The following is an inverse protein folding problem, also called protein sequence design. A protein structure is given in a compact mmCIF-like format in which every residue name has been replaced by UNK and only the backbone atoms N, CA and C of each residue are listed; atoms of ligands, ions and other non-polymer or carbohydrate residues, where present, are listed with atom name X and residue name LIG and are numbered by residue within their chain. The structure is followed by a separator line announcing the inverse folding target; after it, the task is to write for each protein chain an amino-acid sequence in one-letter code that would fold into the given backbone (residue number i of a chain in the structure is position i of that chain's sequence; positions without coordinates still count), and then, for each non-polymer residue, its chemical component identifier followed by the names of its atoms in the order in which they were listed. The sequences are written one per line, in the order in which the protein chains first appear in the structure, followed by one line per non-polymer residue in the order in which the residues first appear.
data_IF_620591187513
#
_entry.id   IF_620591187513
#
_cell.length_a   1.000
_cell.length_b   1.000
_cell.length_c   1.000
_cell.angle_alpha   90.00
_cell.angle_beta   90.00
_cell.angle_gamma   90.00
#
_symmetry.space_group_name_H-M   'P 1'
#
loop_
_entity.id
_entity.type
_entity.pdbx_description
1 polymer ?
#
# COMPACT_ATOMS: atom_id res chain seq x y z
N UNK A 1 14.82 -38.45 26.68
CA UNK A 1 13.70 -37.87 27.61
C UNK A 1 14.35 -36.27 28.39
N UNK A 2 13.77 -35.54 27.71
CA UNK A 2 13.64 -34.06 27.80
C UNK A 2 12.31 -33.32 27.72
N UNK A 3 11.88 -32.95 28.68
CA UNK A 3 10.37 -32.02 29.43
C UNK A 3 11.04 -30.87 28.62
N UNK A 4 10.39 -29.78 27.55
CA UNK A 4 10.30 -28.78 27.50
C UNK A 4 8.97 -28.17 27.98
N UNK A 5 9.12 -27.60 29.06
CA UNK A 5 8.38 -26.88 30.01
C UNK A 5 7.62 -25.83 29.13
N UNK A 6 7.00 -25.38 28.81
CA UNK A 6 5.89 -24.48 28.21
C UNK A 6 5.29 -23.23 29.59
N UNK A 7 5.94 -22.28 29.58
CA UNK A 7 4.75 -20.82 30.58
C UNK A 7 5.74 -20.22 30.36
N UNK A 8 4.57 -19.48 29.83
CA UNK A 8 3.76 -17.85 29.63
C UNK A 8 3.02 -17.70 29.31
N UNK A 9 1.80 -17.82 30.13
CA UNK A 9 0.32 -16.72 30.45
C UNK A 9 0.48 -15.16 29.72
N UNK A 10 0.51 -15.19 28.56
CA UNK A 10 0.03 -13.15 28.70
C UNK A 10 -1.40 -12.94 28.72
N UNK A 11 -1.85 -12.67 29.66
CA UNK A 11 -2.79 -11.67 30.61
C UNK A 11 -3.73 -10.98 28.93
N UNK A 12 -4.33 -11.17 28.15
CA UNK A 12 -5.09 -10.30 27.26
C UNK A 12 -6.26 -10.20 28.13
N UNK A 13 -6.36 -8.65 27.39
CA UNK A 13 -7.60 -7.98 28.19
C UNK A 13 -8.53 -7.24 26.67
N UNK A 14 -9.50 -7.76 26.56
CA UNK A 14 -10.49 -7.72 25.61
C UNK A 14 -11.32 -6.03 26.34
N UNK A 15 -11.48 -4.73 25.49
CA UNK A 15 -12.38 -4.10 25.73
C UNK A 15 -13.25 -4.09 24.56
N UNK A 16 -14.41 -4.00 24.92
CA UNK A 16 -15.52 -3.88 23.77
C UNK A 16 -16.22 -3.09 23.85
N UNK A 17 -16.22 -1.45 22.81
CA UNK A 17 -16.54 -0.78 22.51
C UNK A 17 -17.71 -0.76 21.74
N UNK A 18 -19.09 -0.20 22.44
CA UNK A 18 -20.66 -0.22 21.47
C UNK A 18 -20.05 1.18 20.70
N UNK A 19 -20.61 0.75 19.24
CA UNK A 19 -20.87 2.03 18.82
C UNK A 19 -22.39 1.48 17.44
N UNK A 20 -23.09 2.02 17.81
CA UNK A 20 -24.25 2.08 16.79
C UNK A 20 -24.07 2.76 15.15
N UNK A 21 -23.93 1.98 14.04
CA UNK A 21 -24.12 2.72 12.64
C UNK A 21 -24.20 1.31 11.24
N UNK A 22 -24.35 1.07 11.01
CA UNK A 22 -25.02 0.41 9.27
C UNK A 22 -23.37 0.14 8.63
N UNK A 23 -22.40 0.18 9.04
CA UNK A 23 -21.23 0.04 8.21
C UNK A 23 -20.58 -1.16 8.17
N UNK A 24 -20.71 -1.65 6.96
CA UNK A 24 -20.12 -3.33 7.07
C UNK A 24 -18.63 -3.29 7.67
N UNK A 25 -17.88 -2.24 7.54
CA UNK A 25 -16.32 -2.26 7.69
C UNK A 25 -16.44 -1.71 9.19
N UNK A 26 -17.54 -0.99 10.17
CA UNK A 26 -17.20 -0.27 11.23
C UNK A 26 -17.98 -1.86 12.03
N UNK A 27 -18.21 -2.51 11.49
CA UNK A 27 -19.13 -4.02 12.09
C UNK A 27 -17.98 -5.14 12.58
N UNK A 28 -16.77 -5.15 11.47
CA UNK A 28 -16.04 -6.18 11.52
C UNK A 28 -14.82 -6.00 12.48
N UNK A 29 -14.79 -4.54 12.88
CA UNK A 29 -13.48 -3.95 13.70
C UNK A 29 -14.22 -4.22 14.97
N UNK A 30 -15.59 -4.75 15.39
CA UNK A 30 -16.42 -4.72 16.83
C UNK A 30 -15.37 -5.40 17.78
N UNK A 31 -14.73 -6.44 17.02
CA UNK A 31 -14.67 -7.89 18.41
C UNK A 31 -13.65 -7.72 18.52
N UNK A 32 -12.34 -7.09 18.16
CA UNK A 32 -11.02 -7.43 18.90
C UNK A 32 -9.56 -6.61 18.46
N UNK A 33 -9.56 -5.39 19.71
CA UNK A 33 -8.66 -4.52 20.09
C UNK A 33 -7.41 -5.23 21.03
N UNK A 34 -6.30 -5.89 20.59
CA UNK A 34 -5.61 -6.35 21.40
C UNK A 34 -4.47 -5.56 21.87
N UNK A 35 -4.55 -4.76 23.33
CA UNK A 35 -3.24 -3.91 23.25
C UNK A 35 -2.23 -5.16 24.58
N UNK A 36 -1.37 -5.29 23.96
CA UNK A 36 -0.76 -5.61 24.73
C UNK A 36 0.20 -4.85 25.96
N UNK A 37 -0.77 -4.94 26.87
CA UNK A 37 -0.04 -4.65 28.19
C UNK A 37 0.98 -5.14 28.70
N UNK A 38 2.38 -4.88 28.71
CA UNK A 38 3.46 -5.59 29.00
C UNK A 38 3.20 -5.39 30.24
N UNK A 39 3.40 -6.61 31.30
CA UNK A 39 3.27 -6.95 32.25
C UNK A 39 5.16 -5.58 32.73
N UNK A 40 4.81 -5.14 33.74
CA UNK A 40 5.97 -4.18 34.15
C UNK A 40 7.12 -5.30 34.90
N UNK A 41 7.58 -6.37 33.75
CA UNK A 41 8.90 -6.80 33.78
C UNK A 41 10.32 -6.31 32.91
N UNK A 42 10.77 -5.37 33.93
CA UNK A 42 11.75 -4.17 33.02
C UNK A 42 12.96 -5.34 32.50
N UNK A 43 12.51 -5.90 31.29
CA UNK A 43 13.60 -6.34 30.23
C UNK A 43 14.10 -5.47 29.76
N UNK A 44 15.98 -4.63 29.99
CA UNK A 44 16.33 -4.39 29.71
C UNK A 44 15.78 -4.16 28.25
N UNK A 45 16.04 -2.88 27.63
CA UNK A 45 16.24 -2.87 26.36
C UNK A 45 16.89 -3.60 25.59
N UNK A 46 17.03 -4.42 24.30
CA UNK A 46 18.17 -5.00 23.89
C UNK A 46 19.24 -3.84 23.74
N UNK A 47 20.53 -4.15 24.09
CA UNK A 47 21.65 -2.99 24.12
C UNK A 47 22.03 -3.42 22.91
N UNK A 48 21.68 -1.78 22.23
CA UNK A 48 22.70 -2.00 21.14
C UNK A 48 21.64 -1.37 20.07
N UNK A 49 21.92 -0.10 19.04
CA UNK A 49 21.09 0.44 17.90
C UNK A 49 20.91 -0.48 16.95
N UNK A 50 19.61 -0.41 16.12
CA UNK A 50 18.66 -1.57 15.25
C UNK A 50 20.07 -1.28 13.96
N UNK A 51 20.37 -2.72 13.70
CA UNK A 51 20.92 -3.20 12.28
C UNK A 51 19.46 -2.99 11.32
N UNK A 52 19.30 -2.04 10.47
CA UNK A 52 18.30 -2.10 9.51
C UNK A 52 18.54 -3.39 8.32
N UNK A 53 20.03 -3.79 7.97
CA UNK A 53 20.23 -4.76 7.01
C UNK A 53 19.73 -5.89 7.86
N UNK A 54 20.30 -6.35 9.14
CA UNK A 54 19.82 -7.44 9.29
C UNK A 54 18.51 -7.56 9.78
N UNK A 55 17.58 -6.69 10.03
CA UNK A 55 16.40 -6.42 10.37
C UNK A 55 15.14 -6.55 9.11
N UNK A 56 15.70 -6.12 8.06
CA UNK A 56 15.38 -6.38 6.62
C UNK A 56 15.11 -7.55 6.43
N UNK A 57 16.66 -8.45 6.34
CA UNK A 57 16.48 -9.88 6.38
C UNK A 57 15.57 -10.33 7.18
N UNK A 58 15.18 -10.48 8.14
CA UNK A 58 14.21 -11.21 9.27
C UNK A 58 12.71 -11.15 8.94
N UNK A 59 12.74 -9.89 8.46
CA UNK A 59 11.08 -9.35 8.22
C UNK A 59 10.79 -9.90 6.60
N UNK A 60 11.98 -10.31 5.63
CA UNK A 60 11.77 -11.02 4.66
C UNK A 60 11.88 -12.19 4.31
N UNK A 61 12.21 -13.08 5.58
CA UNK A 61 12.24 -14.28 5.41
C UNK A 61 10.89 -14.97 6.13
N UNK A 62 9.69 -13.93 6.48
CA UNK A 62 8.53 -14.12 7.05
C UNK A 62 7.83 -13.81 5.25
N UNK A 63 6.85 -14.60 4.96
CA UNK A 63 6.46 -14.56 3.82
C UNK A 63 5.09 -13.98 3.89
N UNK A 64 4.74 -12.65 3.04
CA UNK A 64 3.61 -11.80 3.79
C UNK A 64 3.01 -11.11 2.34
N UNK A 65 2.92 -12.80 1.36
CA UNK A 65 2.18 -11.82 -0.17
C UNK A 65 0.41 -11.37 0.71
N UNK A 66 0.14 -10.65 0.04
CA UNK A 66 -1.26 -9.70 0.14
C UNK A 66 -2.31 -10.96 0.58
N UNK A 67 -3.34 -10.76 1.86
CA UNK A 67 -4.11 -11.24 2.70
C UNK A 67 -3.43 -12.47 3.47
N UNK A 68 -2.44 -12.50 3.60
CA UNK A 68 -1.26 -13.45 4.56
C UNK A 68 -0.26 -12.66 5.38
N UNK A 69 -0.44 -11.55 5.78
CA UNK A 69 0.01 -10.83 6.16
C UNK A 69 0.65 -11.00 7.71
N UNK A 70 -0.38 -11.98 8.22
CA UNK A 70 -0.84 -12.39 9.70
C UNK A 70 0.50 -12.65 10.47
N UNK A 71 1.72 -13.24 9.76
CA UNK A 71 2.89 -13.65 10.50
C UNK A 71 4.09 -12.62 10.65
N UNK A 72 4.25 -12.43 9.74
CA UNK A 72 4.72 -10.45 9.68
C UNK A 72 4.61 -9.69 10.68
N UNK A 73 2.87 -9.26 10.53
CA UNK A 73 3.04 -8.41 11.75
C UNK A 73 2.66 -9.09 12.98
N UNK A 74 2.44 -10.35 13.45
CA UNK A 74 2.98 -10.85 14.75
C UNK A 74 4.31 -10.95 15.23
N UNK A 75 5.02 -10.62 14.34
CA UNK A 75 6.70 -10.92 14.54
C UNK A 75 6.64 -9.22 14.66
N UNK A 76 6.43 -8.58 13.80
CA UNK A 76 6.65 -7.32 13.74
C UNK A 76 6.21 -6.65 15.34
N UNK A 77 5.15 -7.16 15.58
CA UNK A 77 4.57 -6.19 17.01
C UNK A 77 5.24 -6.93 18.45
N UNK A 78 5.97 -8.08 18.03
CA UNK A 78 6.38 -8.27 19.70
C UNK A 78 7.77 -8.24 19.59
N UNK A 79 8.48 -7.84 18.48
CA UNK A 79 9.54 -7.15 18.13
C UNK A 79 9.57 -5.93 18.60
N UNK A 80 8.69 -5.25 18.20
CA UNK A 80 8.58 -3.46 18.86
C UNK A 80 8.11 -3.79 20.07
N UNK A 81 7.25 -4.50 20.70
CA UNK A 81 7.07 -4.57 22.27
C UNK A 81 8.29 -4.72 23.34
N UNK A 82 9.31 -5.79 22.65
CA UNK A 82 10.63 -6.20 23.14
C UNK A 82 11.69 -4.83 23.21
N UNK A 83 11.57 -4.06 22.26
CA UNK A 83 12.17 -2.96 22.50
C UNK A 83 11.37 -1.45 23.10
N UNK A 84 10.30 -1.50 23.22
CA UNK A 84 9.59 -0.59 24.52
C UNK A 84 8.72 0.23 24.09
N UNK A 85 8.60 -0.43 22.69
CA UNK A 85 7.21 0.43 22.50
C UNK A 85 6.06 0.14 23.25
N UNK A 86 5.16 1.21 23.12
CA UNK A 86 3.28 0.68 23.51
C UNK A 86 2.79 0.14 21.89
N UNK A 87 2.44 -0.98 21.48
CA UNK A 87 1.94 -1.31 20.22
C UNK A 87 0.31 -1.65 20.49
N UNK A 88 -0.02 -1.50 19.06
CA UNK A 88 -1.28 -2.07 19.24
C UNK A 88 -1.24 -3.13 17.94
N UNK A 89 -1.89 -3.77 17.87
CA UNK A 89 -2.87 -4.79 16.82
C UNK A 89 -4.19 -4.47 16.26
N UNK A 90 -4.20 -4.00 15.60
CA UNK A 90 -5.47 -3.86 14.69
C UNK A 90 -6.38 -4.96 13.81
N UNK A 91 -7.07 -5.84 13.76
CA UNK A 91 -7.35 -6.68 12.83
C UNK A 91 -8.07 -5.97 11.20
N UNK A 92 -7.67 -6.31 10.09
CA UNK A 92 -7.90 -5.95 8.89
C UNK A 92 -8.24 -7.26 8.23
N UNK A 93 -9.75 -6.78 8.22
CA UNK A 93 -10.78 -7.89 6.67
C UNK A 93 -10.22 -8.40 6.00
N UNK A 94 -10.31 -9.87 6.03
CA UNK A 94 -10.10 -10.53 4.81
C UNK A 94 -11.02 -10.18 3.88
N UNK A 95 -10.62 -10.21 2.33
CA UNK A 95 -11.78 -9.98 0.99
C UNK A 95 -12.90 -10.84 1.12
N UNK A 96 -12.95 -11.89 1.47
CA UNK A 96 -14.12 -12.35 1.30
C UNK A 96 -13.71 -13.82 2.33
N UNK A 97 -14.81 -14.41 2.28
CA UNK A 97 -14.92 -15.96 3.15
C UNK A 97 -14.11 -17.26 2.70
N UNK A 98 -13.83 -17.08 1.29
CA UNK A 98 -12.86 -18.02 0.33
C UNK A 98 -11.47 -18.05 0.41
N UNK A 99 -10.89 -16.51 1.01
CA UNK A 99 -9.56 -16.51 1.49
C UNK A 99 -9.41 -17.38 2.65
N UNK A 100 -8.98 -18.43 2.55
CA UNK A 100 -8.48 -19.13 3.61
C UNK A 100 -7.25 -18.78 4.81
N UNK A 101 -6.95 -17.42 4.44
CA UNK A 101 -5.61 -16.85 4.69
C UNK A 101 -6.00 -16.82 6.50
N UNK A 102 -4.57 -16.81 7.30
CA UNK A 102 -4.69 -16.33 8.79
C UNK A 102 -5.46 -14.99 9.23
N UNK A 103 -5.42 -14.45 10.17
CA UNK A 103 -5.38 -12.85 10.75
C UNK A 103 -4.42 -11.93 9.94
N UNK A 104 -4.87 -10.94 9.77
CA UNK A 104 -4.30 -9.95 8.91
C UNK A 104 -4.50 -8.62 10.02
N UNK A 105 -3.35 -8.58 10.36
CA UNK A 105 -2.93 -7.02 11.26
C UNK A 105 -2.46 -5.81 10.50
N UNK A 106 -2.63 -4.58 11.07
CA UNK A 106 -2.03 -3.44 10.84
C UNK A 106 -1.39 -3.64 12.15
N UNK A 107 -0.28 -2.86 12.42
CA UNK A 107 0.62 -2.78 13.53
C UNK A 107 1.06 -1.06 14.02
N UNK A 108 0.26 -0.69 15.15
CA UNK A 108 0.77 0.49 15.41
C UNK A 108 1.80 0.50 16.82
N UNK A 109 3.09 1.35 16.39
CA UNK A 109 3.43 1.13 17.90
C UNK A 109 4.06 2.64 18.02
N UNK A 110 3.93 2.94 19.74
CA UNK A 110 4.43 4.74 20.05
C UNK A 110 4.40 4.94 21.31
N UNK A 111 4.41 5.96 21.90
CA UNK A 111 5.11 5.89 23.63
C UNK A 111 3.58 6.01 24.13
N UNK A 112 3.59 5.23 25.08
CA UNK A 112 1.97 5.08 26.13
C UNK A 112 1.49 6.17 26.24
N UNK A 113 0.26 6.55 26.39
CA UNK A 113 0.03 7.84 26.81
C UNK A 113 0.08 9.18 25.94
N UNK A 114 0.96 9.17 24.66
CA UNK A 114 0.92 10.25 24.42
C UNK A 114 0.75 10.28 22.84
N UNK A 115 0.56 11.49 22.07
CA UNK A 115 0.42 12.07 20.93
C UNK A 115 1.42 12.13 20.01
N UNK A 116 1.54 11.36 19.13
CA UNK A 116 3.01 11.33 18.08
C UNK A 116 2.54 12.67 17.49
N UNK A 117 4.05 13.19 17.11
CA UNK A 117 3.76 14.44 16.35
C UNK A 117 4.04 14.13 15.05
N UNK A 118 4.76 13.02 14.68
CA UNK A 118 5.34 12.32 13.52
C UNK A 118 4.86 10.78 13.43
N UNK A 119 4.53 10.57 12.19
CA UNK A 119 4.04 8.73 11.92
C UNK A 119 4.88 8.48 10.96
N UNK A 120 5.74 7.92 11.21
CA UNK A 120 6.01 6.87 9.70
C UNK A 120 5.09 5.45 9.33
N UNK A 121 5.03 5.98 8.45
CA UNK A 121 3.68 4.01 7.80
C UNK A 121 4.71 3.71 6.44
N UNK A 122 4.72 2.43 6.17
CA UNK A 122 4.49 1.67 5.14
C UNK A 122 3.76 0.33 5.14
N UNK A 123 3.93 -0.35 3.98
CA UNK A 123 2.96 -1.84 4.21
C UNK A 123 3.67 -2.87 4.84
N UNK A 124 3.06 -4.13 5.28
CA UNK A 124 3.83 -4.79 5.41
C UNK A 124 3.60 -6.29 4.23
N UNK A 125 2.48 -6.20 3.51
CA UNK A 125 2.39 -6.98 2.54
C UNK A 125 3.17 -7.00 1.15
N UNK A 126 3.20 -7.93 0.50
CA UNK A 126 4.40 -7.85 -0.59
C UNK A 126 3.48 -8.66 -1.68
N UNK A 127 4.02 -8.73 -3.29
CA UNK A 127 3.18 -9.40 -4.65
C UNK A 127 3.49 -10.40 -4.63
N UNK A 128 2.89 -11.48 -4.75
CA UNK A 128 3.36 -12.78 -5.44
C UNK A 128 4.49 -12.65 -6.27
N UNK A 129 5.37 -13.78 -6.81
CA UNK A 129 5.40 -15.14 -5.84
C UNK A 129 6.58 -14.54 -4.51
N UNK A 130 6.39 -15.10 -3.43
CA UNK A 130 7.68 -15.05 -2.46
C UNK A 130 9.05 -15.37 -3.09
N UNK A 131 9.86 -14.62 -2.78
CA UNK A 131 11.55 -14.67 -2.86
C UNK A 131 12.16 -14.85 -1.97
N UNK A 132 13.02 -15.80 -0.76
CA UNK A 132 13.73 -15.82 -0.42
C UNK A 132 14.74 -14.49 -0.19
N UNK A 133 14.51 -14.15 1.17
CA UNK A 133 15.65 -12.81 0.96
C UNK A 133 17.58 -13.44 0.61
N UNK A 134 17.94 -12.96 -0.05
CA UNK A 134 19.48 -13.20 -0.10
C UNK A 134 20.61 -11.82 -0.16
N UNK A 135 21.54 -12.07 0.24
CA UNK A 135 22.44 -10.97 0.42
C UNK A 135 24.24 -11.07 -0.27
N UNK A 136 25.08 -10.05 -1.00
CA UNK A 136 25.93 -9.78 -0.95
C UNK A 136 27.03 -8.79 -0.20
N UNK A 137 27.88 -8.39 -0.93
CA UNK A 137 28.38 -7.54 0.35
C UNK A 137 27.89 -6.23 -0.06
N UNK A 138 27.14 -5.51 -1.48
CA UNK A 138 26.29 -4.05 -1.35
C UNK A 138 24.85 -4.03 -1.57
N UNK A 139 24.36 -5.80 -1.91
CA UNK A 139 22.64 -5.79 -2.00
C UNK A 139 21.96 -6.90 -1.18
N UNK A 140 20.92 -6.16 -0.61
CA UNK A 140 19.97 -7.13 -0.56
C UNK A 140 19.41 -7.65 -1.38
N UNK A 141 18.76 -8.90 -1.60
CA UNK A 141 18.31 -9.39 -2.90
C UNK A 141 16.99 -10.07 -1.85
N UNK A 142 15.60 -10.25 -2.87
CA UNK A 142 14.35 -10.97 -2.70
C UNK A 142 13.22 -10.12 -2.38
N UNK A 143 12.32 -10.79 -2.27
CA UNK A 143 10.42 -9.87 -2.20
C UNK A 143 10.25 -9.40 -0.95
N UNK A 144 10.14 -8.13 -0.87
CA UNK A 144 10.02 -6.70 0.08
C UNK A 144 11.05 -6.27 0.89
N UNK A 145 12.24 -6.92 -0.31
CA UNK A 145 13.94 -5.97 0.18
C UNK A 145 13.51 -4.79 0.02
N UNK A 146 12.78 -4.45 -1.15
CA UNK A 146 12.57 -2.83 -1.27
C UNK A 146 11.21 -2.23 -0.98
N UNK A 147 10.69 -3.15 -1.38
CA UNK A 147 8.38 -2.45 -1.39
C UNK A 147 8.13 -4.19 -0.04
N UNK A 148 7.85 -3.45 0.70
CA UNK A 148 8.71 -2.53 1.44
C UNK A 148 9.18 -2.94 2.55
N UNK A 149 9.67 -3.82 2.88
CA UNK A 149 10.17 -4.32 4.46
C UNK A 149 11.37 -3.73 4.85
N UNK A 150 12.12 -3.49 3.68
CA UNK A 150 13.63 -2.22 3.67
C UNK A 150 13.51 -1.61 4.03
N UNK A 151 12.06 -0.55 3.76
CA UNK A 151 11.62 0.43 4.28
C UNK A 151 10.79 0.73 5.64
N UNK A 152 10.21 -0.35 6.01
CA UNK A 152 9.94 -0.62 7.83
C UNK A 152 11.25 -0.78 8.71
N UNK A 153 12.35 -1.33 8.46
CA UNK A 153 13.59 -1.39 9.02
C UNK A 153 14.12 0.30 9.20
N UNK A 154 14.14 0.77 8.00
CA UNK A 154 14.89 2.61 7.94
C UNK A 154 13.85 2.83 9.28
N UNK A 155 12.66 2.92 8.79
CA UNK A 155 11.70 3.80 9.56
C UNK A 155 11.98 3.54 10.82
N UNK A 156 12.19 1.97 11.18
CA UNK A 156 11.86 1.72 13.07
C UNK A 156 13.36 2.18 13.45
N UNK A 157 14.32 2.19 12.74
CA UNK A 157 15.94 2.53 13.09
C UNK A 157 15.55 4.01 13.38
N UNK A 158 15.11 5.29 12.65
CA UNK A 158 14.69 6.22 12.65
C UNK A 158 14.09 6.61 13.33
N UNK A 159 13.05 5.83 13.80
CA UNK A 159 11.93 6.57 14.60
C UNK A 159 12.60 6.24 16.26
N UNK A 160 13.56 5.05 16.20
CA UNK A 160 13.92 4.73 17.50
C UNK A 160 15.17 5.80 18.17
N UNK A 161 16.26 6.26 16.81
CA UNK A 161 17.08 7.28 17.45
C UNK A 161 16.51 8.67 17.19
N UNK A 162 15.19 8.87 16.69
CA UNK A 162 14.45 10.08 17.14
C UNK A 162 13.37 10.35 18.70
N UNK A 163 12.74 9.23 19.24
CA UNK A 163 12.57 8.81 20.33
C UNK A 163 13.49 8.89 20.98
N UNK A 164 15.23 8.78 21.11
CA UNK A 164 16.32 8.29 22.43
C UNK A 164 16.66 10.03 22.21
N UNK A 165 16.31 10.40 21.51
CA UNK A 165 16.54 12.53 21.13
C UNK A 165 14.86 12.93 21.76
N UNK A 166 14.37 12.38 22.37
CA UNK A 166 13.20 13.14 22.88
C UNK A 166 11.79 13.54 21.66
N UNK A 167 11.89 12.95 20.77
CA UNK A 167 10.60 13.90 19.99
C UNK A 167 9.65 12.79 20.13
N UNK A 168 8.28 12.83 20.05
CA UNK A 168 7.45 11.96 20.17
C UNK A 168 7.09 11.70 18.65
N UNK A 169 7.26 10.17 18.12
CA UNK A 169 7.50 9.84 16.78
C UNK A 169 6.70 8.15 16.99
N UNK A 170 5.65 8.02 16.10
CA UNK A 170 5.03 6.71 16.07
C UNK A 170 5.44 5.71 15.04
N UNK A 171 4.53 4.81 15.11
CA UNK A 171 4.78 3.53 13.37
C UNK A 171 4.14 3.21 13.39
N UNK A 172 3.20 2.89 12.01
CA UNK A 172 1.99 2.26 11.45
C UNK A 172 2.54 1.68 10.71
N UNK A 173 2.27 0.28 10.05
CA UNK A 173 2.69 -0.83 9.50
C UNK A 173 1.49 -1.24 8.95
N UNK A 174 1.02 -0.91 7.61
CA UNK A 174 -0.61 -1.70 7.25
C UNK A 174 -0.60 -3.10 6.37
N UNK A 175 -1.60 -3.43 6.45
CA UNK A 175 -1.94 -4.75 5.34
C UNK A 175 -3.03 -4.54 4.25
N UNK A 176 -2.28 -5.22 2.77
CA UNK A 176 -3.22 -4.87 1.81
C UNK A 176 -2.98 -3.79 0.80
N UNK A 177 -2.02 -3.11 1.26
CA UNK A 177 -1.44 -1.91 0.04
C UNK A 177 -1.22 -2.77 -1.31
N UNK A 178 -0.73 -3.53 -1.34
CA UNK A 178 -0.77 -3.81 -3.24
C UNK A 178 -1.71 -4.32 -3.86
N UNK A 179 -3.26 -3.89 -3.00
CA UNK A 179 -4.69 -5.12 -3.35
C UNK A 179 -5.52 -3.99 -3.31
N UNK A 180 -5.85 -3.31 -2.03
CA UNK A 180 -7.03 -2.51 -2.08
C UNK A 180 -6.90 -1.60 -0.92
N UNK A 181 -5.98 -1.48 -0.32
CA UNK A 181 -5.58 -0.55 0.90
C UNK A 181 -6.53 -0.91 2.00
N UNK A 182 -6.96 -2.06 2.22
CA UNK A 182 -8.04 -2.20 3.12
C UNK A 182 -7.65 -1.80 4.23
N UNK A 183 -5.61 -2.26 4.90
CA UNK A 183 -5.56 -2.25 6.28
C UNK A 183 -5.73 -0.20 6.32
N UNK A 184 -4.64 0.27 5.57
CA UNK A 184 -5.13 2.15 5.81
C UNK A 184 -6.19 2.56 5.72
N UNK A 185 -7.29 2.22 4.98
CA UNK A 185 -8.96 1.86 5.81
C UNK A 185 -9.04 2.24 7.01
N UNK A 186 -8.68 0.80 7.23
CA UNK A 186 -9.14 0.43 8.94
C UNK A 186 -8.27 1.16 9.65
N UNK A 187 -7.08 1.73 9.63
CA UNK A 187 -6.00 2.50 10.20
C UNK A 187 -6.46 4.08 10.41
N UNK A 188 -7.15 4.54 9.19
CA UNK A 188 -8.08 6.15 8.93
C UNK A 188 -9.06 6.05 9.97
N UNK A 189 -9.68 4.79 10.76
CA UNK A 189 -11.29 4.78 11.54
C UNK A 189 -10.47 5.07 12.31
N UNK A 190 -9.22 5.33 13.35
CA UNK A 190 -8.49 5.14 14.47
C UNK A 190 -7.30 6.35 15.01
N UNK A 191 -7.11 7.03 14.03
CA UNK A 191 -6.15 7.89 13.55
C UNK A 191 -4.98 8.03 14.90
N UNK A 192 -4.12 8.93 14.82
CA UNK A 192 -3.83 8.97 16.57
C UNK A 192 -2.88 10.76 16.59
N UNK A 193 -4.04 11.27 16.06
CA UNK A 193 -3.59 12.71 15.85
C UNK A 193 -2.23 13.45 15.17
N UNK A 194 -1.63 12.85 15.00
CA UNK A 194 -0.09 12.73 14.02
C UNK A 194 -0.40 14.31 13.39
N UNK A 195 0.13 15.58 13.29
CA UNK A 195 0.60 16.39 12.67
C UNK A 195 1.29 16.20 11.55
N UNK A 196 2.32 14.87 10.80
CA UNK A 196 2.81 14.69 10.17
C UNK A 196 2.85 13.15 9.45
N UNK A 197 2.53 12.48 8.90
CA UNK A 197 2.58 11.07 7.69
C UNK A 197 3.78 11.35 6.95
N UNK A 198 5.09 10.56 7.55
CA UNK A 198 5.82 9.97 6.14
C UNK A 198 5.73 8.88 5.65
N UNK A 199 4.84 8.82 4.59
CA UNK A 199 4.89 7.37 3.68
C UNK A 199 5.86 6.64 3.42
N UNK A 200 5.74 5.23 3.40
CA UNK A 200 7.37 4.98 2.73
C UNK A 200 7.27 4.06 1.60
N UNK A 201 7.90 4.66 0.70
CA UNK A 201 7.80 3.71 -0.76
C UNK A 201 8.95 4.03 -1.39
N UNK A 202 9.16 2.76 -2.66
CA UNK A 202 10.74 2.85 -2.94
C UNK A 202 10.62 4.42 -4.07
N UNK A 203 11.19 4.97 -3.78
CA UNK A 203 11.54 6.67 -3.95
C UNK A 203 12.93 6.94 -4.52
N UNK A 204 13.99 6.27 -4.48
CA UNK A 204 15.64 6.33 -4.86
C UNK A 204 15.76 7.07 -3.64
N UNK A 205 14.96 7.12 -2.28
CA UNK A 205 16.11 8.44 -1.38
C UNK A 205 15.50 9.78 -1.72
N UNK A 206 14.28 10.20 -2.70
CA UNK A 206 13.91 11.33 -2.91
C UNK A 206 12.59 11.28 -2.22
N UNK A 207 12.63 12.82 -2.19
CA UNK A 207 11.24 13.39 -1.45
C UNK A 207 10.04 13.65 -2.84
N UNK A 208 8.86 12.73 -2.37
CA UNK A 208 8.00 12.95 -4.02
C UNK A 208 7.19 14.17 -3.36
N UNK A 209 6.89 14.89 -4.55
CA UNK A 209 6.25 16.24 -4.28
C UNK A 209 4.74 15.89 -5.39
N UNK A 210 4.87 15.01 -5.42
CA UNK A 210 3.28 14.58 -5.53
C UNK A 210 3.22 12.65 -6.54
N UNK A 211 2.34 12.44 -5.97
CA UNK A 211 1.65 10.51 -6.03
C UNK A 211 0.58 10.55 -7.07
N UNK A 212 0.91 10.02 -8.57
CA UNK A 212 -0.12 10.02 -9.73
C UNK A 212 -1.51 9.38 -8.68
N UNK A 213 -2.51 9.31 -9.13
CA UNK A 213 -4.09 8.50 -8.75
C UNK A 213 -3.86 7.49 -10.04
N UNK A 214 -5.58 6.52 -9.74
CA UNK A 214 -5.27 5.33 -10.65
C UNK A 214 -7.06 5.74 -10.92
N UNK A 215 -7.65 5.55 -12.09
CA UNK A 215 -8.46 5.41 -12.19
C UNK A 215 -8.67 3.52 -13.21
N UNK A 216 -9.78 3.10 -13.23
CA UNK A 216 -9.91 1.58 -13.31
C UNK A 216 -11.23 2.15 -14.08
N UNK A 217 -11.61 1.62 -15.58
CA UNK A 217 -12.57 2.02 -16.09
C UNK A 217 -12.64 0.14 -16.87
N UNK A 218 -14.11 -0.31 -16.68
CA UNK A 218 -14.15 -1.78 -17.69
C UNK A 218 -15.48 -1.01 -18.60
N UNK A 219 -15.15 -1.53 -19.84
CA UNK A 219 -15.64 -1.29 -20.86
C UNK A 219 -16.27 -2.45 -21.19
N UNK A 220 -17.65 -2.63 -21.40
CA UNK A 220 -18.45 -3.79 -21.84
C UNK A 220 -19.35 -3.60 -23.58
N UNK A 221 -19.06 -4.67 -24.28
CA UNK A 221 -19.89 -4.39 -25.49
C UNK A 221 -20.74 -5.64 -25.45
N UNK A 222 -21.91 -5.14 -26.08
CA UNK A 222 -22.64 -6.10 -26.42
C UNK A 222 -23.45 -6.00 -27.78
N UNK A 223 -23.59 -7.28 -28.52
CA UNK A 223 -23.85 -7.16 -29.88
C UNK A 223 -25.06 -8.53 -30.52
N UNK A 224 -24.98 -8.81 -31.37
CA UNK A 224 -26.02 -10.05 -31.87
C UNK A 224 -25.07 -10.92 -32.47
N UNK A 225 -25.05 -12.25 -31.90
CA UNK A 225 -24.29 -13.48 -32.84
C UNK A 225 -24.78 -14.09 -33.90
N UNK A 226 -23.55 -13.79 -35.19
CA UNK A 226 -24.62 -14.84 -36.35
C UNK A 226 -23.15 -15.11 -37.12
N UNK A 227 -22.92 -15.71 -37.77
CA UNK A 227 -22.37 -16.72 -38.77
C UNK A 227 -21.53 -14.93 -39.85
N UNK A 228 -20.06 -15.97 -39.58
CA UNK A 228 -19.36 -14.26 -39.96
C UNK A 228 -19.62 -14.29 -41.56
N UNK A 229 -20.12 -15.40 -42.25
CA UNK A 229 -20.13 -14.90 -44.12
C UNK A 229 -21.61 -14.12 -44.20
N UNK A 230 -22.61 -13.73 -42.75
CA UNK A 230 -23.99 -12.76 -42.86
C UNK A 230 -23.64 -11.97 -42.11
N UNK A 231 -23.06 -10.65 -42.14
CA UNK A 231 -22.86 -9.77 -41.02
C UNK A 231 -23.95 -8.81 -40.99
N UNK A 232 -24.98 -8.93 -41.69
CA UNK A 232 -26.39 -8.28 -42.10
C UNK A 232 -26.91 -8.76 -41.03
N UNK A 233 -27.22 -10.34 -40.20
CA UNK A 233 -27.56 -10.88 -39.27
C UNK A 233 -27.21 -10.84 -38.45
N UNK A 234 -26.39 -10.13 -37.73
CA UNK A 234 -25.29 -10.16 -36.33
C UNK A 234 -24.79 -8.52 -36.01
N UNK A 235 -24.42 -8.62 -35.01
CA UNK A 235 -23.71 -7.17 -34.51
C UNK A 235 -22.46 -7.71 -33.61
N UNK A 236 -21.20 -6.82 -34.32
CA UNK A 236 -20.36 -7.13 -33.38
C UNK A 236 -19.94 -6.68 -32.30
N UNK A 237 -19.99 -7.32 -30.66
CA UNK A 237 -19.17 -6.55 -29.82
C UNK A 237 -17.80 -6.40 -29.42
N UNK A 238 -17.23 -7.07 -30.31
CA UNK A 238 -15.86 -6.86 -30.72
C UNK A 238 -15.11 -5.93 -31.67
N UNK A 239 -16.08 -5.12 -32.49
CA UNK A 239 -15.85 -3.97 -33.28
C UNK A 239 -16.25 -2.97 -32.73
N UNK A 240 -17.39 -2.95 -32.10
CA UNK A 240 -17.79 -1.82 -31.15
C UNK A 240 -17.17 -1.37 -29.73
N UNK A 241 -15.97 -2.50 -29.86
CA UNK A 241 -15.15 -2.45 -28.47
C UNK A 241 -13.87 -1.53 -29.01
N UNK A 242 -13.15 -2.03 -30.23
CA UNK A 242 -12.65 -1.51 -30.83
C UNK A 242 -12.86 -0.47 -31.10
N UNK A 243 -13.61 0.15 -31.67
CA UNK A 243 -13.55 1.80 -32.19
C UNK A 243 -14.18 2.80 -30.98
N UNK A 244 -14.79 2.01 -30.10
CA UNK A 244 -14.73 2.64 -28.45
C UNK A 244 -13.40 2.90 -27.91
N UNK A 245 -12.66 2.00 -27.62
CA UNK A 245 -11.06 2.08 -26.95
C UNK A 245 -10.60 2.69 -28.49
N UNK A 246 -10.18 2.73 -29.60
CA UNK A 246 -9.88 3.60 -30.47
C UNK A 246 -10.16 5.19 -30.37
N UNK A 247 -11.56 5.86 -29.93
CA UNK A 247 -11.91 6.86 -29.68
C UNK A 247 -11.37 7.27 -27.92
N UNK A 248 -11.27 6.42 -27.14
CA UNK A 248 -10.41 6.40 -25.52
C UNK A 248 -8.67 7.30 -25.86
N UNK A 249 -8.35 6.29 -26.60
CA UNK A 249 -7.31 6.68 -26.92
C UNK A 249 -6.56 7.33 -27.67
N UNK A 250 -7.83 8.38 -28.25
CA UNK A 250 -7.53 10.00 -28.89
C UNK A 250 -7.93 11.22 -27.95
N UNK A 251 -8.55 10.58 -26.62
CA UNK A 251 -8.54 11.79 -25.63
C UNK A 251 -7.12 12.34 -25.22
N UNK A 252 -7.87 13.65 -24.40
CA UNK A 252 -6.96 14.38 -24.52
C UNK A 252 -6.67 14.20 -22.47
N UNK A 253 -5.91 14.17 -22.54
CA UNK A 253 -6.00 13.61 -20.96
C UNK A 253 -5.11 14.47 -19.93
N UNK A 254 -5.92 15.14 -19.31
CA UNK A 254 -5.21 16.16 -17.97
C UNK A 254 -3.62 15.82 -17.59
N UNK A 255 -2.93 17.21 -17.31
CA UNK A 255 -1.97 17.18 -17.31
C UNK A 255 -1.64 18.50 -16.14
N UNK A 256 -1.13 18.59 -15.50
CA UNK A 256 -0.59 19.87 -14.37
C UNK A 256 0.78 20.01 -15.10
N UNK A 257 1.59 21.27 -14.91
CA UNK A 257 3.09 21.42 -15.17
C UNK A 257 4.06 20.71 -14.65
N UNK A 258 4.19 20.90 -13.36
CA UNK A 258 4.70 20.02 -12.80
C UNK A 258 5.19 18.70 -12.48
N UNK A 259 3.66 18.75 -12.91
CA UNK A 259 3.87 16.47 -12.32
C UNK A 259 3.65 16.00 -14.12
N UNK A 260 3.27 16.25 -15.16
CA UNK A 260 3.22 15.79 -16.05
C UNK A 260 1.82 15.56 -16.41
N UNK A 261 1.72 14.62 -17.37
CA UNK A 261 0.13 14.00 -17.98
C UNK A 261 -0.35 12.95 -16.90
N UNK A 262 -1.58 12.71 -17.20
CA UNK A 262 -2.29 11.66 -17.02
C UNK A 262 -1.68 10.84 -17.67
N UNK A 263 -1.40 9.57 -17.81
CA UNK A 263 -1.32 8.12 -18.91
C UNK A 263 -2.50 6.91 -18.72
N UNK A 264 -2.26 6.72 -20.23
CA UNK A 264 -3.57 5.46 -20.30
C UNK A 264 -3.18 4.61 -20.82
N UNK A 265 -3.09 3.12 -20.55
CA UNK A 265 -3.15 1.70 -20.77
C UNK A 265 -4.37 0.99 -20.50
N UNK A 266 -4.71 0.24 -21.93
CA UNK A 266 -5.86 -0.63 -21.75
C UNK A 266 -5.12 -2.06 -21.77
N UNK A 267 -5.00 -2.48 -20.39
CA UNK A 267 -4.42 -3.63 -20.00
C UNK A 267 -4.85 -4.77 -19.80
N UNK A 268 -6.14 -5.26 -20.43
CA UNK A 268 -6.85 -6.27 -21.07
C UNK A 268 -8.06 -6.20 -22.18
N UNK A 269 -8.12 -7.10 -22.42
CA UNK A 269 -8.99 -7.21 -23.85
C UNK A 269 -9.50 -8.72 -23.74
N UNK A 270 -10.72 -8.47 -23.65
CA UNK A 270 -11.63 -10.28 -24.01
C UNK A 270 -12.82 -9.90 -24.69
N UNK A 271 -13.06 -10.93 -25.70
CA UNK A 271 -14.30 -11.32 -26.50
C UNK A 271 -14.39 -11.63 -27.68
N UNK A 272 -15.50 -12.50 -28.30
CA UNK A 272 -15.51 -13.52 -29.39
C UNK A 272 -15.23 -14.72 -28.85
N UNK A 273 -16.02 -15.71 -29.76
CA UNK A 273 -16.25 -17.22 -29.43
C UNK A 273 -14.97 -17.81 -30.80
N UNK A 274 -14.90 -17.52 -32.37
CA UNK A 274 -14.56 -18.02 -33.18
C UNK A 274 -14.40 -16.85 -34.11
N UNK A 275 -13.37 -17.58 -34.97
CA UNK A 275 -13.12 -16.56 -36.22
C UNK A 275 -14.08 -16.10 -37.12
N UNK A 276 -15.07 -17.12 -37.30
CA UNK A 276 -15.97 -17.39 -38.41
C UNK A 276 -17.81 -16.76 -37.17
N UNK A 277 -17.20 -16.79 -36.02
CA UNK A 277 -19.25 -16.06 -35.61
C UNK A 277 -18.55 -14.84 -35.11
N UNK A 278 -19.74 -14.27 -35.18
CA UNK A 278 -19.81 -12.71 -34.71
C UNK A 278 -19.69 -12.43 -33.00
N UNK A 279 -19.00 -11.60 -32.62
CA UNK A 279 -19.22 -11.70 -31.46
C UNK A 279 -20.61 -11.25 -30.56
N UNK A 280 -20.90 -11.54 -29.82
CA UNK A 280 -21.93 -11.04 -28.95
C UNK A 280 -21.72 -10.18 -27.50
N UNK A 281 -20.66 -10.54 -27.21
CA UNK A 281 -19.50 -10.08 -26.08
C UNK A 281 -18.56 -9.18 -26.51
N UNK A 282 -18.02 -8.50 -25.80
CA UNK A 282 -16.38 -8.22 -25.42
C UNK A 282 -16.38 -7.34 -24.29
N UNK A 283 -15.35 -7.17 -23.63
CA UNK A 283 -14.75 -6.46 -22.41
C UNK A 283 -12.97 -5.82 -22.66
N UNK A 284 -13.49 -4.77 -22.03
CA UNK A 284 -11.60 -4.08 -21.84
C UNK A 284 -11.29 -3.46 -20.76
N UNK A 285 -9.90 -4.07 -19.93
CA UNK A 285 -10.02 -2.93 -18.96
C UNK A 285 -9.01 -2.27 -18.84
N UNK A 286 -9.22 -0.94 -18.62
CA UNK A 286 -8.14 0.47 -18.65
C UNK A 286 -8.32 1.10 -17.39
N UNK A 287 -6.57 1.03 -16.98
CA UNK A 287 -5.95 1.68 -16.59
C UNK A 287 -5.43 3.09 -17.09
N UNK A 288 -5.63 3.94 -15.93
CA UNK A 288 -5.12 5.93 -16.12
C UNK A 288 -4.58 6.30 -14.95
N UNK A 289 -3.39 6.59 -14.72
CA UNK A 289 -2.69 6.99 -14.16
C UNK A 289 -3.32 8.83 -13.86
N UNK A 290 -3.50 9.14 -12.48
CA UNK A 290 -4.35 10.24 -12.74
C UNK A 290 -3.40 11.03 -12.21
N UNK A 291 -3.45 12.59 -13.15
CA UNK A 291 -2.71 13.70 -12.46
C UNK A 291 -4.00 14.69 -12.39
N UNK A 292 -4.64 15.28 -11.31
CA UNK A 292 -5.68 16.21 -10.84
C UNK A 292 -7.22 15.40 -11.07
N UNK A 293 -8.02 15.93 -10.69
CA UNK A 293 -9.42 15.52 -10.73
C UNK A 293 -9.88 14.57 -12.19
N UNK A 294 -11.04 14.00 -11.91
CA UNK A 294 -11.15 12.78 -12.66
C UNK A 294 -12.30 13.32 -13.68
N UNK A 295 -13.49 14.19 -12.47
CA UNK A 295 -14.85 13.98 -13.09
C UNK A 295 -14.88 14.14 -14.83
N UNK A 296 -14.16 15.15 -15.62
CA UNK A 296 -14.24 15.37 -16.90
C UNK A 296 -13.37 14.22 -17.33
N UNK A 297 -12.85 13.30 -17.00
CA UNK A 297 -12.20 12.91 -17.98
C UNK A 297 -13.16 11.42 -17.78
N UNK A 298 -14.05 11.29 -17.10
CA UNK A 298 -14.78 9.80 -16.77
C UNK A 298 -16.04 10.53 -17.63
N UNK A 299 -16.25 12.00 -17.73
CA UNK A 299 -17.76 12.27 -18.36
C UNK A 299 -16.86 12.20 -20.14
N UNK A 300 -15.94 12.50 -20.67
CA UNK A 300 -15.28 12.46 -21.62
C UNK A 300 -15.32 10.76 -22.03
N UNK A 301 -14.76 9.64 -21.10
CA UNK A 301 -14.87 7.95 -21.19
C UNK A 301 -16.26 7.49 -21.84
N UNK A 302 -17.36 7.84 -20.88
CA UNK A 302 -18.42 7.81 -21.17
C UNK A 302 -18.98 8.47 -22.51
N UNK A 303 -18.60 9.35 -22.68
CA UNK A 303 -18.96 9.97 -24.32
C UNK A 303 -18.44 9.68 -25.37
N UNK A 304 -17.12 8.97 -25.13
CA UNK A 304 -16.31 8.87 -25.98
C UNK A 304 -16.92 6.38 -26.52
N UNK A 305 -17.69 6.66 -25.56
CA UNK A 305 -18.05 4.76 -25.36
C UNK A 305 -19.91 4.54 -25.88
N UNK A 306 -20.53 5.69 -26.22
CA UNK A 306 -21.53 6.28 -25.98
C UNK A 306 -21.97 5.35 -27.69
N UNK A 307 -22.73 4.23 -27.22
CA UNK A 307 -23.27 3.58 -28.33
C UNK A 307 -22.36 2.41 -28.83
N UNK A 308 -21.42 2.33 -27.93
CA UNK A 308 -20.47 1.20 -28.79
C UNK A 308 -19.95 0.37 -27.57
N UNK A 309 -19.98 0.83 -26.05
CA UNK A 309 -19.67 -0.02 -24.43
C UNK A 309 -20.27 1.00 -23.64
N UNK A 310 -20.67 0.33 -22.69
CA UNK A 310 -21.18 0.48 -21.13
C UNK A 310 -19.99 0.68 -20.57
N UNK A 311 -19.77 1.71 -19.77
CA UNK A 311 -18.16 1.97 -18.66
C UNK A 311 -18.77 2.20 -17.70
N UNK A 312 -17.85 1.41 -16.52
CA UNK A 312 -18.15 1.09 -15.39
C UNK A 312 -16.75 1.49 -14.54
N UNK A 313 -16.52 2.24 -13.56
CA UNK A 313 -15.95 2.46 -12.80
C UNK A 313 -15.36 1.70 -11.76
N UNK A 314 -14.14 0.80 -11.72
CA UNK A 314 -14.24 -0.17 -10.31
C UNK A 314 -13.22 0.32 -9.81
N UNK A 315 -12.31 1.06 -10.14
CA UNK A 315 -11.14 2.07 -9.23
C UNK A 315 -11.21 3.24 -9.13
N UNK A 316 -10.72 4.41 -8.22
CA UNK A 316 -10.12 5.55 -8.30
C UNK A 316 -9.63 5.37 -7.08
N UNK A 317 -8.33 5.90 -7.06
CA UNK A 317 -7.37 6.57 -6.38
C UNK A 317 -7.12 8.03 -6.70
N UNK A 318 -7.42 8.86 -5.76
CA UNK A 318 -6.71 10.25 -6.27
C UNK A 318 -5.73 10.71 -6.29
N UNK A 319 -5.26 11.43 -7.19
CA UNK A 319 -4.06 12.64 -7.14
C UNK A 319 -3.63 13.22 -6.14
N UNK A 320 -2.70 13.14 -5.74
CA UNK A 320 -2.32 13.77 -4.07
C UNK A 320 -0.73 14.88 -4.17
N UNK A 321 -1.01 15.59 -4.55
CA UNK A 321 0.17 16.68 -3.89
C UNK A 321 0.76 16.47 -2.74
N UNK A 322 2.04 16.34 -2.24
CA UNK A 322 2.60 15.94 -1.01
C UNK A 322 3.35 17.77 -0.78
N UNK A 323 3.97 17.26 0.15
CA UNK A 323 4.67 18.58 1.30
C UNK A 323 6.16 18.51 0.90
N UNK A 324 6.23 19.16 0.45
CA UNK A 324 8.02 20.07 0.13
C UNK A 324 9.02 20.19 1.57
N UNK A 325 9.90 19.71 1.28
CA UNK A 325 10.89 20.09 2.16
C UNK A 325 12.19 20.38 1.51
N UNK A 326 12.67 21.31 1.67
CA UNK A 326 13.73 21.98 1.45
C UNK A 326 15.05 20.88 1.13
N UNK A 327 16.42 21.33 0.45
CA UNK A 327 17.48 20.46 0.80
C UNK A 327 17.55 19.35 0.14
N UNK A 328 16.03 18.93 -0.11
CA UNK A 328 16.06 17.34 -0.45
C UNK A 328 16.29 17.10 -2.07
N UNK A 329 16.74 16.11 -3.03
CA UNK A 329 16.32 15.78 -4.47
C UNK A 329 15.00 15.47 -3.93
N UNK A 330 14.51 15.64 -4.97
CA UNK A 330 12.69 15.79 -5.14
C UNK A 330 12.48 14.39 -6.23
N UNK A 331 10.94 13.87 -6.83
CA UNK A 331 11.02 13.02 -7.89
C UNK A 331 9.18 13.38 -7.64
N UNK A 332 8.51 12.72 -8.65
CA UNK A 332 7.38 13.00 -9.27
C UNK A 332 6.80 11.19 -8.98
N UNK A 333 6.30 10.75 -8.07
CA UNK A 333 5.79 9.26 -8.12
C UNK A 333 4.44 8.81 -8.85
N UNK A 334 5.37 8.23 -9.84
CA UNK A 334 3.72 7.71 -10.77
C UNK A 334 3.08 6.78 -10.69
N UNK A 335 2.92 5.97 -9.48
CA UNK A 335 2.53 5.26 -8.74
C UNK A 335 1.53 5.86 -7.85
N UNK A 336 0.78 4.83 -7.22
CA UNK A 336 -0.38 4.74 -6.04
C UNK A 336 0.43 4.47 -4.92
N UNK A 337 -0.55 5.29 -3.64
CA UNK A 337 0.06 4.63 -2.12
C UNK A 337 -0.77 4.36 -1.22
N UNK A 338 -0.75 4.55 -0.80
CA UNK A 338 -1.82 4.16 0.82
C UNK A 338 -2.27 5.53 1.54
N UNK A 339 -1.79 6.81 1.01
CA UNK A 339 -1.80 8.37 1.55
C UNK A 339 -3.20 8.75 1.37
N UNK A 340 -4.02 8.13 0.49
CA UNK A 340 -5.57 8.63 0.32
C UNK A 340 -6.27 8.29 1.21
N UNK A 341 -5.96 6.84 1.73
CA UNK A 341 -6.68 6.21 2.50
C UNK A 341 -6.36 6.41 4.09
N UNK A 342 -5.26 7.26 4.39
CA UNK A 342 -4.42 7.62 5.41
C UNK A 342 -4.78 9.25 5.67
N UNK A 343 -5.98 9.82 5.17
CA UNK A 343 -6.49 11.25 5.29
C UNK A 343 -6.30 11.80 6.61
N UNK A 344 -6.08 11.43 7.58
CA UNK A 344 -6.25 12.11 9.36
C UNK A 344 -5.64 11.22 10.11
N UNK A 345 -4.07 11.24 9.48
CA UNK A 345 -2.79 10.66 9.79
C UNK A 345 -2.26 12.11 10.11
N UNK A 346 -2.54 13.03 9.50
CA UNK A 346 -1.45 14.13 9.24
C UNK A 346 -0.94 14.83 8.38
N UNK A 347 -0.45 15.66 7.62
CA UNK A 347 0.03 16.08 6.20
C UNK A 347 1.17 15.17 5.55
N UNK A 348 0.78 15.03 4.46
CA UNK A 348 1.48 13.62 4.01
C UNK A 348 3.02 14.20 3.03
N UNK A 349 3.63 12.97 3.88
CA UNK A 349 5.41 12.95 2.69
C UNK A 349 4.99 11.69 2.25
N UNK A 350 5.85 11.43 1.13
CA UNK A 350 6.28 10.47 0.43
C UNK A 350 7.86 10.10 0.33
N UNK A 351 8.65 9.33 0.81
CA UNK A 351 9.91 9.25 0.91
C UNK A 351 10.52 7.51 1.42
N UNK A 352 11.31 7.08 0.66
CA UNK A 352 11.88 5.89 1.09
C UNK A 352 13.30 5.25 -0.10
N UNK A 353 14.28 4.54 0.69
CA UNK A 353 14.68 3.63 -0.44
C UNK A 353 14.13 2.64 -1.32
N UNK A 354 15.19 2.43 -2.11
CA UNK A 354 14.79 1.32 -3.01
C UNK A 354 13.98 1.64 -4.23
N UNK A 355 14.41 1.35 -5.34
CA UNK A 355 13.42 1.48 -6.61
C UNK A 355 12.16 0.63 -7.01
N UNK A 356 11.50 1.95 -7.63
CA UNK A 356 9.99 1.02 -7.84
C UNK A 356 10.76 0.42 -9.39
N UNK A 357 11.25 0.67 -10.30
CA UNK A 357 11.90 -0.33 -11.02
C UNK A 357 12.45 -1.68 -11.06
N UNK A 358 12.34 -2.05 -9.72
CA UNK A 358 12.57 -3.50 -9.54
C UNK A 358 11.71 -3.97 -8.62
N UNK A 359 10.74 -3.30 -7.92
CA UNK A 359 9.74 -3.61 -7.52
C UNK A 359 8.93 -4.61 -8.04
N UNK A 360 8.08 -5.46 -7.35
CA UNK A 360 6.98 -6.44 -8.36
C UNK A 360 8.07 -7.44 -9.32
N UNK A 361 9.20 -7.44 -9.23
CA UNK A 361 9.97 -8.20 -10.78
C UNK A 361 10.87 -9.51 -9.68
N UNK A 362 11.32 -10.57 -10.51
CA UNK A 362 11.90 -11.39 -10.19
C UNK A 362 13.35 -10.75 -9.28
N UNK A 363 13.55 -9.85 -9.81
CA UNK A 363 15.04 -8.93 -9.60
C UNK A 363 15.03 -8.09 -8.55
N UNK A 364 13.92 -8.07 -7.94
CA UNK A 364 13.97 -7.19 -6.55
C UNK A 364 15.24 -6.76 -5.81
N UNK A 365 16.05 -5.65 -5.67
CA UNK A 365 17.19 -5.54 -4.85
C UNK A 365 17.17 -4.62 -4.05
N UNK A 366 17.60 -3.95 -2.64
CA UNK A 366 17.68 -2.78 -1.84
C UNK A 366 19.54 -2.68 -2.14
N UNK A 367 20.15 -1.28 -2.13
CA UNK A 367 21.29 -1.41 -2.14
C UNK A 367 21.30 -1.29 -0.63
N UNK A 368 22.43 -2.34 0.52
CA UNK A 368 22.76 -1.39 1.68
C UNK A 368 23.29 -0.14 2.24
N UNK A 369 23.97 0.28 1.07
CA UNK A 369 24.37 1.77 1.43
C UNK A 369 23.41 3.04 1.35
N UNK A 370 21.97 2.59 0.42
CA UNK A 370 20.86 3.09 0.62
C UNK A 370 19.92 3.00 1.61
N UNK A 371 19.86 1.95 2.07
CA UNK A 371 19.27 1.61 2.76
C UNK A 371 19.31 2.57 4.87
N UNK A 372 20.86 2.34 4.97
CA UNK A 372 21.29 3.09 5.89
C UNK A 372 21.24 4.73 5.99
N UNK A 373 21.75 5.52 4.55
CA UNK A 373 21.34 6.49 4.08
C UNK A 373 19.87 6.73 4.08
N UNK A 374 18.80 5.91 4.04
CA UNK A 374 17.46 6.31 4.53
C UNK A 374 17.34 6.17 6.09
N UNK A 375 18.01 5.60 6.85
CA UNK A 375 17.42 6.14 8.36
C UNK A 375 17.89 7.53 8.47
N UNK A 376 19.01 7.99 8.17
CA UNK A 376 19.66 9.10 8.34
C UNK A 376 18.68 10.60 7.52
N UNK A 377 18.18 10.36 6.17
CA UNK A 377 17.34 10.88 6.09
C UNK A 377 15.72 11.51 6.32
N UNK A 378 15.40 10.05 6.86
CA UNK A 378 13.91 10.17 7.74
C UNK A 378 14.14 10.84 9.27
N UNK A 379 15.22 10.61 9.56
CA UNK A 379 15.83 11.33 11.01
C UNK A 379 15.91 12.64 10.89
N UNK A 380 16.64 13.08 9.49
CA UNK A 380 16.62 14.93 8.95
C UNK A 380 15.56 15.22 8.51
N UNK A 381 14.54 14.25 8.08
CA UNK A 381 13.22 14.94 7.35
C UNK A 381 12.31 15.69 8.78
N UNK A 382 12.27 14.36 9.90
CA UNK A 382 11.35 14.82 10.89
C UNK A 382 11.76 16.03 11.75
N UNK A 383 13.32 16.35 11.75
CA UNK A 383 13.97 17.37 12.50
C UNK A 383 13.26 18.58 12.05
N UNK A 384 13.76 18.50 10.29
CA UNK A 384 12.96 19.98 9.97
C UNK A 384 11.39 20.10 9.78
N UNK A 385 11.03 19.52 10.46
CA UNK A 385 9.59 19.41 10.19
C UNK A 385 8.87 19.92 11.72
N UNK A 386 9.74 19.11 12.76
CA UNK A 386 9.11 19.47 14.34
C UNK A 386 10.03 20.31 15.14
N UNK A 387 11.23 20.93 14.58
CA UNK A 387 11.74 22.12 14.87
C UNK A 387 10.95 23.40 14.04
#
# INVERSE_FOLDING_TARGET
MGQFSVLGTHAVSYEANRFTSGDPLKSAIRAYRVRYSGSTMSHPAPAGALDPVQFTLALCQIESTTYHEGAVGDFLADFLAQRGWAVEKTPVPQPDESVTAGARWNVYAGTAGETPDLVFSTHLDTVPPYIPPTQDSEFLYGRGVSDAKGIIAAQVAAAEALRAAGYRIGVLFVSGEERDSTGAKVANLNPKGSRFLINGEPTDNRLALASKGALRAVFKSSGKMAHSAYPELGESAVHKLVEALGKVLTLPLPSVEDVGPSTINIGQIHGGHAPNVIADKAEAQVLIRLVGDSTELRSALIKAAAGLAEVDFTLEIPFVRLRAVEGLPTMIAKFTTDIPQLSDWGEPLLLGPGSIHVAHTPYEKLSKKELLEAVDLYIKVAKQLLE
#
